data_IF_869264212747
#
_entry.id   IF_869264212747
#
_cell.length_a   1.000
_cell.length_b   1.000
_cell.length_c   1.000
_cell.angle_alpha   90.00
_cell.angle_beta   90.00
_cell.angle_gamma   90.00
#
_symmetry.space_group_name_H-M   'P 1'
#
loop_
_entity.id
_entity.type
_entity.pdbx_description
1 polymer ?
#
# COMPACT_ATOMS: atom_id res chain seq x y z
N UNK A 1 1.43 1.35 12.10
CA UNK A 1 2.47 0.61 11.84
C UNK A 1 1.59 -0.69 11.02
N UNK A 2 0.43 -0.71 12.35
CA UNK A 2 -0.08 -2.18 12.80
C UNK A 2 -0.92 -2.31 10.93
N UNK A 3 -1.66 -1.37 10.72
CA UNK A 3 -2.60 -1.52 9.66
C UNK A 3 -1.63 -1.82 8.25
N UNK A 4 -0.56 -1.24 8.16
CA UNK A 4 0.51 -1.95 7.23
C UNK A 4 0.95 -3.24 7.43
N UNK A 5 1.54 -3.48 8.43
CA UNK A 5 1.81 -5.00 8.64
C UNK A 5 0.76 -6.08 8.69
N UNK A 6 -0.71 -5.62 8.65
CA UNK A 6 -1.64 -6.35 8.37
C UNK A 6 -2.04 -6.73 6.92
N UNK A 7 -2.17 -5.57 6.27
CA UNK A 7 -2.03 -5.45 4.69
C UNK A 7 -0.97 -6.35 4.45
N UNK A 8 0.41 -6.34 4.87
CA UNK A 8 1.66 -7.50 4.13
C UNK A 8 1.10 -8.51 4.47
N UNK A 9 0.79 -8.52 5.89
CA UNK A 9 0.57 -10.45 6.06
C UNK A 9 -0.72 -11.03 5.13
N UNK A 10 -1.84 -10.08 5.16
CA UNK A 10 -2.88 -10.60 4.04
C UNK A 10 -1.89 -11.08 2.61
N UNK A 11 -1.21 -10.05 1.96
CA UNK A 11 -0.52 -10.97 0.69
C UNK A 11 0.54 -11.20 0.50
N UNK A 12 1.16 -11.21 1.75
CA UNK A 12 2.73 -12.66 1.80
C UNK A 12 1.46 -13.76 1.68
N UNK A 13 0.57 -13.92 2.59
CA UNK A 13 -0.37 -14.82 2.75
C UNK A 13 -0.83 -15.88 1.36
N UNK A 14 -1.46 -14.91 0.58
CA UNK A 14 -1.93 -15.00 -0.44
C UNK A 14 -0.42 -15.36 -1.66
N UNK A 15 0.30 -14.71 -1.82
CA UNK A 15 1.47 -15.39 -1.92
C UNK A 15 2.32 -16.97 -2.17
N UNK A 16 2.14 -16.77 -0.64
CA UNK A 16 2.33 -17.96 -0.28
C UNK A 16 1.46 -19.42 -1.17
N UNK A 17 0.09 -19.02 -0.53
CA UNK A 17 -0.72 -19.94 -0.93
C UNK A 17 -0.55 -20.37 -2.73
N UNK A 18 -0.49 -19.34 -3.54
CA UNK A 18 -0.36 -19.24 -5.05
C UNK A 18 1.02 -19.93 -5.31
N UNK A 19 1.96 -19.65 -4.58
CA UNK A 19 3.75 -19.87 -5.30
C UNK A 19 4.21 -21.03 -4.11
N UNK A 20 3.82 -21.35 -3.25
CA UNK A 20 4.03 -22.43 -2.30
C UNK A 20 3.05 -23.52 -2.69
N UNK A 21 2.17 -23.17 -2.10
CA UNK A 21 0.64 -24.02 -2.06
C UNK A 21 0.43 -24.69 -3.40
N UNK A 22 0.45 -24.14 -4.62
CA UNK A 22 -0.30 -24.29 -5.60
C UNK A 22 -1.82 -24.03 -5.85
N UNK A 23 -2.12 -22.88 -5.29
CA UNK A 23 -3.56 -22.82 -5.25
C UNK A 23 -3.51 -21.78 -6.44
N UNK A 24 -4.89 -22.20 -6.83
CA UNK A 24 -5.49 -20.30 -7.81
C UNK A 24 -5.95 -19.52 -7.10
N UNK A 25 -5.71 -18.63 -8.16
CA UNK A 25 -5.70 -17.44 -7.38
C UNK A 25 -7.01 -16.94 -7.11
N UNK A 26 -8.41 -18.18 -7.29
CA UNK A 26 -9.71 -17.96 -6.88
C UNK A 26 -9.35 -18.27 -5.02
N UNK A 27 -8.56 -19.29 -5.04
CA UNK A 27 -8.43 -20.41 -3.75
C UNK A 27 -7.87 -19.40 -2.67
N UNK A 28 -6.63 -18.66 -3.28
CA UNK A 28 -5.75 -17.93 -2.33
C UNK A 28 -6.43 -16.66 -1.92
N UNK A 29 -6.77 -16.61 -1.11
CA UNK A 29 -7.71 -15.89 -0.19
C UNK A 29 -7.30 -14.75 1.15
N UNK A 30 -5.51 -15.12 1.58
CA UNK A 30 -4.84 -14.87 2.28
C UNK A 30 -5.03 -14.90 3.82
N UNK A 31 -5.15 -14.46 5.16
CA UNK A 31 -5.25 -14.56 6.08
C UNK A 31 -6.76 -13.92 6.44
N UNK A 32 -7.22 -12.67 5.98
CA UNK A 32 -8.36 -12.50 6.45
C UNK A 32 -9.72 -12.64 5.44
N UNK A 33 -9.43 -13.03 4.02
CA UNK A 33 -10.25 -13.83 3.63
C UNK A 33 -10.34 -15.51 3.50
N UNK A 34 -9.68 -15.88 4.40
CA UNK A 34 -10.10 -17.08 4.51
C UNK A 34 -11.33 -17.89 5.01
N UNK A 35 -11.56 -16.79 6.69
CA UNK A 35 -12.69 -16.91 7.60
C UNK A 35 -13.73 -16.28 6.74
N UNK A 36 -13.31 -14.96 6.01
CA UNK A 36 -14.56 -13.73 5.88
C UNK A 36 -14.14 -13.58 4.01
N UNK A 37 -14.82 -14.58 3.13
CA UNK A 37 -14.55 -14.52 2.09
C UNK A 37 -15.01 -13.21 1.04
N UNK A 38 -16.24 -12.35 1.76
CA UNK A 38 -16.92 -11.49 1.07
C UNK A 38 -16.10 -10.47 1.31
N UNK A 39 -14.80 -10.03 2.19
CA UNK A 39 -14.49 -9.18 2.22
C UNK A 39 -13.00 -8.72 1.16
N UNK A 40 -12.80 -10.00 0.43
CA UNK A 40 -11.84 -10.03 -1.25
C UNK A 40 -12.83 -9.93 -1.81
N UNK A 41 -14.23 -9.93 -2.11
CA UNK A 41 -14.80 -9.56 -2.86
C UNK A 41 -15.32 -8.25 -2.80
N UNK A 42 -15.07 -7.58 -1.85
CA UNK A 42 -15.15 -6.14 -1.88
C UNK A 42 -14.09 -5.08 -2.41
N UNK A 43 -14.58 -4.45 -3.38
CA UNK A 43 -13.60 -3.43 -3.68
C UNK A 43 -13.77 -2.14 -2.80
N UNK A 44 -15.37 -2.13 -2.69
CA UNK A 44 -15.01 -0.61 -1.18
C UNK A 44 -13.79 -1.24 -0.19
N UNK A 45 -13.63 -2.54 0.17
CA UNK A 45 -12.62 -2.51 1.30
C UNK A 45 -11.13 -2.40 0.94
N UNK A 46 -11.00 -2.74 -0.63
CA UNK A 46 -9.63 -2.41 -0.60
C UNK A 46 -9.60 -0.85 -1.13
N UNK A 47 -10.51 -0.02 -1.76
CA UNK A 47 -10.67 1.50 -1.84
C UNK A 47 -10.52 1.82 -0.91
N UNK A 48 -11.52 1.23 0.72
CA UNK A 48 -11.44 2.17 1.91
C UNK A 48 -9.93 2.15 2.23
N UNK A 49 -9.03 0.73 2.33
CA UNK A 49 -7.93 0.53 2.88
C UNK A 49 -6.96 1.77 2.15
N UNK A 50 -7.10 1.70 0.99
CA UNK A 50 -6.25 2.62 0.38
C UNK A 50 -6.68 4.18 0.88
N UNK A 51 -7.91 4.53 0.36
CA UNK A 51 -8.13 6.05 0.86
C UNK A 51 -6.97 5.91 2.59
N UNK A 52 -7.45 5.23 3.58
CA UNK A 52 -6.78 5.29 4.83
C UNK A 52 -5.22 5.33 5.09
N UNK A 53 -4.71 4.73 4.21
CA UNK A 53 -3.06 4.77 4.19
C UNK A 53 -2.73 6.32 3.81
N UNK A 54 -3.69 6.51 2.78
CA UNK A 54 -3.65 7.71 1.60
C UNK A 54 -3.28 8.99 2.48
N UNK A 55 -4.73 9.00 3.71
CA UNK A 55 -4.61 9.61 4.62
C UNK A 55 -3.60 10.15 5.66
N UNK A 56 -3.22 8.47 5.92
CA UNK A 56 -1.84 8.80 6.83
C UNK A 56 -0.78 9.11 6.29
N UNK A 57 -0.39 8.83 5.20
CA UNK A 57 0.77 9.06 4.18
C UNK A 57 0.80 10.70 4.63
N UNK A 58 0.10 11.36 4.27
CA UNK A 58 -0.49 12.72 3.74
C UNK A 58 -0.39 13.88 5.45
N UNK A 59 -0.86 12.98 6.51
CA UNK A 59 -1.08 13.72 7.58
C UNK A 59 -0.10 13.49 8.69
N UNK A 60 0.57 12.80 7.83
CA UNK A 60 2.24 12.64 9.13
C UNK A 60 3.52 13.13 7.94
N UNK A 61 3.07 13.35 6.70
CA UNK A 61 4.24 14.25 5.74
C UNK A 61 4.96 15.15 6.66
N UNK A 62 4.23 16.54 7.58
CA UNK A 62 5.00 17.26 7.85
C UNK A 62 6.02 17.13 8.77
N UNK A 63 5.45 16.01 9.99
CA UNK A 63 6.23 15.23 11.15
C UNK A 63 7.60 15.08 10.08
N UNK A 64 8.07 14.92 8.83
CA UNK A 64 9.26 14.54 8.37
C UNK A 64 10.33 15.46 8.12
N UNK A 65 11.69 15.51 8.30
CA UNK A 65 12.34 16.58 7.69
C UNK A 65 13.42 15.90 6.58
N UNK A 66 14.36 17.03 6.24
CA UNK A 66 15.55 16.64 5.32
C UNK A 66 15.23 15.19 4.35
N UNK A 67 15.88 14.15 4.67
CA UNK A 67 16.26 13.27 3.25
C UNK A 67 15.00 12.18 4.34
N UNK A 68 14.51 11.96 5.15
CA UNK A 68 13.52 11.43 5.97
C UNK A 68 11.93 11.95 5.20
N UNK A 69 12.09 13.71 5.01
CA UNK A 69 10.88 13.86 4.11
C UNK A 69 10.77 13.04 2.59
N UNK A 70 12.08 13.57 2.27
CA UNK A 70 12.09 13.01 0.81
C UNK A 70 11.31 11.89 0.58
N UNK A 71 12.10 10.81 1.06
CA UNK A 71 11.47 9.00 0.84
C UNK A 71 10.25 8.83 1.44
N UNK A 72 9.82 9.60 2.02
CA UNK A 72 7.90 9.83 2.77
C UNK A 72 7.22 10.40 1.33
N UNK A 73 7.75 11.30 0.76
CA UNK A 73 6.88 11.87 -0.04
C UNK A 73 7.08 11.10 -1.28
N UNK A 74 8.28 10.48 -2.06
CA UNK A 74 8.09 8.93 -2.51
C UNK A 74 7.06 8.00 -2.33
N UNK A 75 6.77 7.75 -1.28
CA UNK A 75 5.98 6.23 -1.06
C UNK A 75 4.44 7.25 -0.90
N UNK A 76 4.29 8.92 -0.70
CA UNK A 76 3.12 9.08 -1.01
C UNK A 76 2.87 9.40 -2.34
N UNK A 77 3.57 9.81 -3.22
CA UNK A 77 3.86 9.62 -4.58
C UNK A 77 3.26 8.49 -5.38
N UNK A 78 3.97 7.13 -4.94
CA UNK A 78 3.73 6.14 -5.46
C UNK A 78 2.17 5.48 -4.70
N UNK A 79 1.82 5.55 -3.72
CA UNK A 79 0.37 5.49 -2.96
C UNK A 79 -0.43 6.25 -3.87
N UNK A 80 -0.52 7.34 -4.11
CA UNK A 80 -1.11 8.57 -4.49
C UNK A 80 -1.54 7.59 -6.03
N UNK A 81 -0.47 7.42 -6.95
CA UNK A 81 -0.76 6.35 -7.99
C UNK A 81 -1.48 5.14 -8.04
N UNK A 82 -1.30 4.61 -6.79
CA UNK A 82 -1.86 3.09 -6.68
C UNK A 82 -2.93 3.33 -6.10
N UNK A 83 -3.21 4.46 -5.19
CA UNK A 83 -4.72 4.98 -5.26
C UNK A 83 -5.65 5.00 -6.40
N UNK A 84 -5.03 5.73 -7.01
CA UNK A 84 -5.82 5.95 -8.40
C UNK A 84 -6.23 4.72 -9.55
N UNK A 85 -5.35 3.59 -9.14
CA UNK A 85 -5.80 2.48 -10.22
C UNK A 85 -6.90 1.77 -9.55
N UNK A 86 -6.92 1.90 -7.61
CA UNK A 86 -8.22 1.10 -7.21
C UNK A 86 -9.01 2.20 -7.22
N UNK A 87 -9.24 3.45 -7.37
CA UNK A 87 -10.41 4.34 -8.10
C UNK A 87 -10.79 3.85 -9.19
N UNK A 88 -10.32 3.50 -10.28
CA UNK A 88 -10.52 2.93 -11.55
C UNK A 88 -11.47 1.91 -11.12
N UNK A 89 -10.88 0.67 -10.08
CA UNK A 89 -11.50 -0.29 -9.98
C UNK A 89 -12.53 -0.11 -9.47
N UNK A 90 -12.83 0.55 -8.75
CA UNK A 90 -14.43 1.04 -7.80
C UNK A 90 -15.29 1.50 -9.06
N UNK A 91 -14.93 2.83 -9.72
CA UNK A 91 -15.51 3.29 -10.80
C UNK A 91 -16.26 1.75 -11.58
N UNK A 92 -14.98 1.11 -12.65
CA UNK A 92 -15.63 -0.20 -13.43
C UNK A 92 -16.76 -0.97 -12.36
N UNK A 93 -16.46 -1.03 -11.23
CA UNK A 93 -17.13 -2.14 -10.34
C UNK A 93 -18.95 -1.14 -10.36
N UNK A 94 -18.61 -0.02 -10.02
CA UNK A 94 -20.13 0.53 -9.80
C UNK A 94 -20.80 0.52 -11.20
N UNK A 95 -20.45 1.22 -12.17
CA UNK A 95 -20.69 1.31 -13.47
C UNK A 95 -21.00 0.63 -14.55
N UNK A 96 -20.11 -0.75 -14.22
CA UNK A 96 -19.82 -2.02 -15.44
C UNK A 96 -19.57 -1.38 -16.46
N UNK A 97 -18.84 -0.60 -16.98
CA UNK A 97 -17.77 -0.18 -18.10
C UNK A 97 -16.40 -0.92 -17.51
N UNK A 98 -15.84 -1.77 -18.32
CA UNK A 98 -14.98 -2.14 -17.65
C UNK A 98 -14.07 -1.93 -19.11
N UNK A 99 -12.32 -1.39 -18.59
CA UNK A 99 -11.31 -1.38 -19.48
C UNK A 99 -10.64 -2.29 -20.78
N UNK A 100 -10.65 -1.62 -21.71
CA UNK A 100 -10.22 -2.29 -23.02
C UNK A 100 -10.85 -3.50 -22.98
N UNK A 101 -12.34 -3.81 -22.81
CA UNK A 101 -13.53 -4.26 -23.30
C UNK A 101 -13.39 -5.71 -22.12
N UNK A 102 -12.64 -6.15 -21.08
CA UNK A 102 -12.42 -7.06 -20.08
C UNK A 102 -14.00 -7.12 -19.06
N UNK A 103 -13.80 -8.70 -18.70
CA UNK A 103 -15.26 -8.65 -18.11
C UNK A 103 -15.34 -8.43 -16.77
N UNK A 104 -13.97 -7.84 -15.70
CA UNK A 104 -14.09 -7.67 -14.51
C UNK A 104 -13.33 -6.32 -14.39
N UNK A 105 -13.41 -5.81 -13.51
CA UNK A 105 -12.56 -4.27 -12.97
C UNK A 105 -11.39 -4.67 -13.39
N UNK A 106 -10.60 -3.70 -14.03
CA UNK A 106 -9.19 -3.98 -14.18
C UNK A 106 -8.32 -2.91 -14.42
N UNK A 107 -7.18 -2.53 -13.62
CA UNK A 107 -6.36 -1.55 -14.00
C UNK A 107 -5.73 -1.28 -14.63
N UNK A 108 -4.83 0.16 -14.97
CA UNK A 108 -4.29 0.64 -16.15
C UNK A 108 -2.99 -0.70 -16.31
N UNK A 109 -2.13 -0.73 -14.80
CA UNK A 109 -0.76 -1.83 -15.29
C UNK A 109 -1.52 -3.51 -15.38
N UNK A 110 -2.76 -3.41 -14.64
CA UNK A 110 -3.39 -5.03 -14.58
C UNK A 110 -3.71 -5.27 -16.17
N UNK A 111 -3.66 -4.51 -17.05
CA UNK A 111 -3.91 -5.35 -18.61
C UNK A 111 -2.51 -5.88 -19.28
N UNK A 112 -1.41 -5.46 -18.37
CA UNK A 112 0.32 -6.71 -19.03
C UNK A 112 0.58 -7.35 -18.06
N UNK A 113 -0.20 -6.84 -16.56
CA UNK A 113 0.82 -7.80 -15.01
C UNK A 113 -0.32 -8.19 -14.60
N UNK A 114 0.01 -9.58 -13.67
CA UNK A 114 -1.41 -10.33 -13.31
C UNK A 114 -1.71 -9.30 -11.44
N UNK A 115 -3.07 -9.66 -11.06
CA UNK A 115 -3.55 -8.79 -10.27
C UNK A 115 -2.65 -9.06 -8.98
N UNK A 116 -1.87 -10.29 -8.87
CA UNK A 116 -1.55 -10.61 -7.15
C UNK A 116 0.32 -10.10 -6.97
N UNK A 117 0.60 -9.99 -8.20
CA UNK A 117 2.06 -9.96 -8.88
C UNK A 117 2.20 -8.19 -8.83
N UNK A 118 0.74 -7.61 -9.41
CA UNK A 118 1.01 -6.23 -9.12
C UNK A 118 0.91 -5.64 -7.58
N UNK A 119 -0.27 -6.24 -6.92
CA UNK A 119 -0.32 -5.88 -5.45
C UNK A 119 0.86 -5.64 -4.83
N UNK A 120 1.55 -7.17 -5.28
CA UNK A 120 2.62 -7.42 -4.25
C UNK A 120 3.51 -6.43 -4.38
N UNK A 121 3.94 -5.84 -5.71
CA UNK A 121 4.72 -4.67 -6.27
C UNK A 121 4.63 -3.74 -5.88
N UNK A 122 3.21 -3.47 -5.80
CA UNK A 122 3.25 -1.53 -5.03
C UNK A 122 3.29 -1.75 -3.93
N UNK A 123 2.32 -3.03 -3.19
CA UNK A 123 3.11 -2.66 -1.52
C UNK A 123 4.36 -2.85 -1.39
N UNK A 124 5.67 -3.12 -1.91
CA UNK A 124 6.86 -3.40 -1.79
C UNK A 124 7.43 -1.90 -2.27
N UNK A 125 6.76 -1.32 -3.18
CA UNK A 125 7.75 -0.04 -3.63
C UNK A 125 6.70 1.08 -2.61
N UNK A 126 5.87 0.74 -2.21
CA UNK A 126 5.27 1.77 -0.97
C UNK A 126 6.23 1.86 0.51
N UNK A 127 5.95 0.64 0.31
CA UNK A 127 6.23 0.23 2.00
C UNK A 127 7.68 0.56 1.72
N UNK A 128 8.70 -0.15 1.01
CA UNK A 128 10.49 0.57 1.19
C UNK A 128 10.91 1.68 1.57
N UNK A 129 10.08 2.49 0.38
CA UNK A 129 10.49 3.85 0.76
C UNK A 129 10.06 4.46 2.76
N UNK A 130 8.93 3.94 2.95
CA UNK A 130 8.62 4.21 4.11
C UNK A 130 8.96 3.91 5.33
N UNK A 131 9.91 2.23 4.97
CA UNK A 131 10.92 1.68 5.79
C UNK A 131 12.09 2.66 6.05
N UNK A 132 12.49 3.25 4.53
CA UNK A 132 13.53 4.17 4.94
C UNK A 132 13.54 5.77 5.21
N UNK A 133 12.04 6.06 4.80
CA UNK A 133 11.83 7.70 5.48
C UNK A 133 11.85 7.10 7.32
N UNK A 134 11.54 6.30 7.61
CA UNK A 134 11.74 5.99 9.30
C UNK A 134 12.63 5.55 9.94
N UNK A 135 13.76 5.43 9.25
CA UNK A 135 14.87 4.77 8.85
C UNK A 135 15.75 5.82 9.07
N UNK A 136 16.07 7.20 8.42
CA UNK A 136 16.69 8.26 8.58
C UNK A 136 15.87 9.37 9.88
N UNK A 137 14.57 9.15 9.81
CA UNK A 137 13.66 9.64 11.00
C UNK A 137 14.10 9.31 12.17
N UNK A 138 14.58 8.21 12.16
CA UNK A 138 15.34 7.77 13.85
C UNK A 138 16.65 7.80 13.71
N UNK A 139 17.83 8.24 12.61
CA UNK A 139 18.68 8.50 12.60
C UNK A 139 19.20 9.99 12.00
N UNK A 140 18.45 10.78 12.49
CA UNK A 140 18.87 12.52 12.13
C UNK A 140 20.16 12.55 12.08
N UNK A 141 20.53 13.32 10.86
CA UNK A 141 21.89 14.77 11.13
C UNK A 141 21.25 15.67 11.98
N UNK A 142 22.54 16.08 12.65
CA UNK A 142 22.46 17.19 13.50
C UNK A 142 21.54 18.76 13.63
N UNK A 143 21.75 19.01 11.79
CA UNK A 143 20.84 19.90 10.68
C UNK A 143 19.75 19.13 11.17
N UNK A 144 19.17 18.25 10.44
CA UNK A 144 17.63 17.83 10.52
C UNK A 144 17.33 17.61 11.62
N UNK A 145 18.03 17.31 12.66
CA UNK A 145 17.30 17.39 14.31
C UNK A 145 17.17 18.19 14.90
N UNK A 146 17.25 19.67 14.28
CA UNK A 146 17.10 20.80 14.89
C UNK A 146 15.87 21.43 14.30
N UNK A 147 15.31 21.04 12.91
CA UNK A 147 14.76 21.24 12.37
C UNK A 147 13.49 20.45 12.45
N UNK A 148 13.72 18.91 13.26
CA UNK A 148 12.20 18.00 13.82
C UNK A 148 11.95 18.69 14.73
N UNK A 149 10.17 18.77 14.69
CA UNK A 149 9.28 19.49 15.91
C UNK A 149 8.27 18.59 16.49
N UNK A 150 8.44 17.08 16.39
CA UNK A 150 8.43 16.03 16.65
C UNK A 150 8.25 15.67 18.11
N UNK A 151 7.28 15.31 18.84
CA UNK A 151 7.91 15.04 20.29
C UNK A 151 8.65 13.76 19.94
N UNK A 152 8.70 12.45 19.07
CA UNK A 152 9.21 10.95 18.72
C UNK A 152 10.68 11.26 18.64
N UNK A 153 11.56 12.54 18.28
CA UNK A 153 12.76 12.73 18.14
C UNK A 153 14.16 12.19 18.92
N UNK A 154 14.73 11.71 18.47
CA UNK A 154 15.73 11.29 19.12
C UNK A 154 16.17 11.65 19.89
N UNK A 155 17.46 11.37 21.71
CA UNK A 155 17.95 11.89 22.33
C UNK A 155 19.36 12.10 21.54
N UNK A 156 20.19 13.20 21.97
CA UNK A 156 21.24 13.53 21.73
C UNK A 156 22.26 12.06 22.51
N UNK A 157 23.08 11.78 21.81
CA UNK A 157 24.18 10.78 22.26
C UNK A 157 24.77 11.28 23.08
#
# INVERSE_FOLDING_TARGET
MVIVLAHWAEHLTQAYQIWVLGWTPAQARGVLGMPFPWLIKSEWLHYGYAIVMLVFLFLLRPGFVGRSRTWWTVALAIQFWHHIEHFLLLVQAQSGHFLAGRTVPTSILQLVLPRVELHLFYNTVVFLPMVVAMYYHLRPSRAESRDMICSCRPLPA
#
